data_IF_187106151069
#
_entry.id   IF_187106151069
#
_cell.length_a   1.000
_cell.length_b   1.000
_cell.length_c   1.000
_cell.angle_alpha   90.00
_cell.angle_beta   90.00
_cell.angle_gamma   90.00
#
_symmetry.space_group_name_H-M   'P 1'
#
loop_
_entity.id
_entity.type
_entity.pdbx_description
1 polymer ?
#
# COMPACT_ATOMS: atom_id res chain seq x y z
N UNK A 1 -17.17 10.10 -2.45
CA UNK A 1 -16.27 9.31 -3.50
C UNK A 1 -15.29 8.53 -3.15
N UNK A 2 -15.13 7.55 -2.48
CA UNK A 2 -14.20 6.42 -1.85
C UNK A 2 -13.39 5.99 -2.79
N UNK A 3 -13.72 5.43 -4.06
CA UNK A 3 -13.43 4.87 -5.37
C UNK A 3 -12.40 5.65 -5.83
N UNK A 4 -12.26 7.23 -6.00
CA UNK A 4 -11.64 8.27 -7.06
C UNK A 4 -10.67 8.31 -5.68
N UNK A 5 -10.30 8.13 -4.31
CA UNK A 5 -9.39 8.48 -3.41
C UNK A 5 -8.32 6.96 -3.47
N UNK A 6 -9.32 5.71 -3.42
CA UNK A 6 -8.88 4.42 -3.77
C UNK A 6 -7.60 4.32 -5.10
N UNK A 7 -8.37 4.71 -5.97
CA UNK A 7 -7.95 4.60 -7.66
C UNK A 7 -6.95 5.60 -7.65
N UNK A 8 -6.31 6.93 -6.82
CA UNK A 8 -5.71 7.77 -6.82
C UNK A 8 -4.84 7.28 -5.82
N UNK A 9 -4.67 6.51 -4.60
CA UNK A 9 -3.81 6.20 -3.66
C UNK A 9 -3.12 5.17 -4.43
N UNK A 10 -3.89 3.81 -5.39
CA UNK A 10 -3.27 2.80 -5.63
C UNK A 10 -2.57 3.19 -6.97
N UNK A 11 -3.23 3.85 -7.66
CA UNK A 11 -2.17 4.70 -9.06
C UNK A 11 -0.86 5.34 -8.20
N UNK A 12 -0.70 6.01 -7.16
CA UNK A 12 0.94 6.57 -6.89
C UNK A 12 1.36 5.78 -6.55
N UNK A 13 0.68 4.83 -5.44
CA UNK A 13 1.35 3.86 -4.86
C UNK A 13 1.99 2.74 -5.64
N UNK A 14 1.42 2.58 -7.13
CA UNK A 14 2.24 1.61 -8.17
C UNK A 14 3.01 2.19 -9.33
N UNK A 15 3.57 3.39 -9.16
CA UNK A 15 4.19 4.67 -9.85
C UNK A 15 5.18 4.52 -8.69
N UNK A 16 5.25 4.48 -7.52
CA UNK A 16 6.09 4.57 -6.52
C UNK A 16 6.97 3.13 -6.18
N UNK A 17 6.27 1.68 -6.41
CA UNK A 17 6.83 0.76 -5.81
C UNK A 17 7.13 0.27 -7.02
N UNK A 18 6.71 -0.02 -7.83
CA UNK A 18 6.38 -0.95 -9.44
C UNK A 18 7.52 -0.66 -10.16
N UNK A 19 8.29 -1.30 -11.43
CA UNK A 19 9.49 -0.80 -11.96
C UNK A 19 8.14 -0.92 -13.31
N UNK A 20 7.32 -1.11 -13.54
CA UNK A 20 6.33 -1.21 -14.62
C UNK A 20 5.39 0.10 -14.84
N UNK A 21 5.05 0.76 -15.84
CA UNK A 21 4.02 1.55 -15.48
C UNK A 21 2.63 1.57 -15.65
N UNK A 22 1.80 2.03 -14.49
CA UNK A 22 0.46 2.51 -14.23
C UNK A 22 -0.50 2.58 -15.13
N UNK A 23 -1.09 1.48 -15.56
CA UNK A 23 -1.99 1.82 -16.69
C UNK A 23 -3.52 2.20 -15.95
N UNK A 24 -4.09 2.99 -16.02
CA UNK A 24 -5.68 3.98 -15.26
C UNK A 24 -6.85 3.20 -15.95
N UNK A 25 -6.66 2.67 -17.32
CA UNK A 25 -7.76 1.64 -17.96
C UNK A 25 -7.59 0.55 -16.53
N UNK A 26 -6.52 -0.12 -16.77
CA UNK A 26 -5.95 -1.45 -15.99
C UNK A 26 -6.85 -1.39 -14.91
N UNK A 27 -6.15 -0.24 -14.00
CA UNK A 27 -6.70 -0.11 -12.62
C UNK A 27 -7.87 -0.07 -12.49
N UNK A 28 -8.93 0.91 -13.41
CA UNK A 28 -10.28 1.67 -12.95
C UNK A 28 -11.10 0.04 -13.07
N UNK A 29 -10.10 -0.79 -14.41
CA UNK A 29 -11.59 -1.80 -14.92
C UNK A 29 -10.95 -2.88 -13.29
N UNK A 30 -9.96 -2.47 -13.08
CA UNK A 30 -9.67 -4.35 -11.49
C UNK A 30 -10.46 -3.81 -10.48
N UNK A 31 -10.63 -2.11 -10.15
CA UNK A 31 -11.62 -1.37 -9.05
C UNK A 31 -13.07 -1.34 -9.69
N UNK A 32 -13.02 -2.09 -10.62
CA UNK A 32 -14.95 -1.84 -11.34
C UNK A 32 -15.08 -0.15 -10.83
N UNK A 33 -14.34 0.74 -11.23
CA UNK A 33 -14.54 2.36 -10.62
C UNK A 33 -15.35 2.79 -11.88
N UNK A 34 -16.05 3.39 -11.55
CA UNK A 34 -16.88 4.66 -12.51
C UNK A 34 -16.10 5.77 -12.47
N UNK A 35 -15.38 5.91 -12.60
CA UNK A 35 -14.39 7.35 -12.35
C UNK A 35 -13.58 7.74 -13.65
N UNK A 36 -13.37 8.98 -13.99
CA UNK A 36 -12.60 9.33 -15.06
C UNK A 36 -11.09 9.04 -15.06
N UNK A 37 -10.12 8.58 -15.58
CA UNK A 37 -8.90 8.75 -15.93
C UNK A 37 -8.64 10.28 -15.58
N UNK A 38 -8.82 11.55 -16.23
CA UNK A 38 -8.60 12.85 -15.29
C UNK A 38 -8.60 13.03 -14.20
N UNK A 39 -9.82 12.76 -13.60
CA UNK A 39 -10.24 12.65 -12.32
C UNK A 39 -9.08 12.23 -11.55
N UNK A 40 -8.55 10.85 -11.73
CA UNK A 40 -7.84 10.17 -10.77
C UNK A 40 -6.48 10.80 -10.76
N UNK A 41 -6.18 11.56 -11.70
CA UNK A 41 -4.66 11.89 -12.36
C UNK A 41 -4.87 13.41 -11.42
N UNK A 42 -5.89 14.01 -11.57
CA UNK A 42 -6.00 15.35 -9.79
C UNK A 42 -6.10 15.18 -8.56
N UNK A 43 -6.58 13.41 -8.45
CA UNK A 43 -6.52 13.08 -7.46
C UNK A 43 -5.12 13.00 -6.98
N UNK A 44 -3.96 12.37 -7.76
CA UNK A 44 -2.97 12.09 -7.37
C UNK A 44 -2.15 13.44 -7.17
N UNK A 45 -2.60 14.74 -8.16
CA UNK A 45 -1.43 15.37 -7.49
C UNK A 45 -1.91 16.42 -6.20
N UNK A 46 -3.35 16.00 -6.21
CA UNK A 46 -4.03 16.44 -4.48
C UNK A 46 -3.22 15.66 -3.58
N UNK A 47 -3.15 14.26 -3.70
CA UNK A 47 -2.80 13.66 -2.75
C UNK A 47 -0.92 14.29 -2.67
N UNK A 48 -0.21 14.03 -3.59
CA UNK A 48 1.36 14.50 -3.43
C UNK A 48 1.66 16.10 -2.48
N UNK A 49 0.53 16.73 -3.01
CA UNK A 49 0.49 18.44 -2.41
C UNK A 49 0.17 17.85 -0.75
N UNK A 50 -0.70 17.00 -1.20
CA UNK A 50 -0.93 16.97 0.73
C UNK A 50 -0.16 16.17 1.86
N UNK A 51 0.70 15.51 0.79
CA UNK A 51 1.49 14.63 1.26
C UNK A 51 3.04 15.40 1.41
N UNK A 52 3.10 16.50 0.73
CA UNK A 52 4.20 17.55 0.99
C UNK A 52 5.42 16.72 -0.36
N UNK A 53 5.04 15.56 -0.82
CA UNK A 53 5.47 14.80 -1.63
C UNK A 53 6.65 13.71 -0.76
N UNK A 54 5.94 13.22 -0.13
CA UNK A 54 7.11 12.41 1.29
C UNK A 54 5.98 11.26 1.15
N UNK A 55 6.60 10.35 0.18
CA UNK A 55 5.93 9.09 -0.19
C UNK A 55 7.23 7.66 0.16
N UNK A 56 8.17 8.38 0.56
CA UNK A 56 9.29 7.18 1.01
C UNK A 56 9.02 6.57 2.70
N UNK A 57 7.54 6.51 3.13
CA UNK A 57 7.33 5.70 4.57
C UNK A 57 7.39 4.45 4.49
N UNK A 58 8.25 3.73 5.52
CA UNK A 58 8.09 2.34 5.58
C UNK A 58 6.76 1.94 5.64
N UNK A 59 6.56 0.51 5.35
CA UNK A 59 5.35 -0.49 5.48
C UNK A 59 5.85 -1.64 6.41
N UNK A 60 5.09 -2.55 6.77
CA UNK A 60 5.20 -3.23 7.51
C UNK A 60 6.34 -4.56 6.66
N UNK A 61 5.80 -4.57 5.27
CA UNK A 61 6.67 -5.20 4.15
C UNK A 61 8.58 -5.28 4.34
N UNK A 62 8.77 -3.62 4.98
CA UNK A 62 10.31 -3.46 4.79
C UNK A 62 10.90 -3.74 6.14
N UNK A 63 10.03 -4.17 7.22
CA UNK A 63 10.22 -4.48 8.47
C UNK A 63 10.10 -6.53 9.05
N UNK A 64 9.35 -7.08 8.47
CA UNK A 64 8.97 -8.24 8.23
C UNK A 64 10.20 -8.58 7.89
N UNK A 65 11.19 -8.89 7.15
CA UNK A 65 12.13 -10.02 6.20
C UNK A 65 13.19 -10.11 7.73
N UNK A 66 13.51 -8.65 8.59
CA UNK A 66 14.62 -9.05 9.45
C UNK A 66 14.15 -9.74 10.28
N UNK A 67 13.01 -9.46 11.24
CA UNK A 67 12.15 -10.47 12.18
C UNK A 67 12.02 -11.99 11.79
N UNK A 68 12.01 -12.20 10.77
CA UNK A 68 11.54 -13.38 10.87
C UNK A 68 13.18 -13.85 9.97
N UNK A 69 14.11 -13.49 9.82
CA UNK A 69 15.55 -13.86 9.77
C UNK A 69 16.15 -13.66 11.51
N UNK A 70 15.91 -13.27 12.38
CA UNK A 70 16.45 -13.19 13.46
C UNK A 70 15.56 -14.46 14.63
N UNK A 71 14.34 -14.59 14.10
CA UNK A 71 14.28 -15.77 14.66
C UNK A 71 14.14 -17.15 14.24
N UNK A 72 14.62 -17.34 13.21
CA UNK A 72 15.24 -18.30 12.35
C UNK A 72 13.85 -18.96 11.66
N UNK A 73 12.65 -17.86 11.27
CA UNK A 73 11.06 -18.80 10.92
C UNK A 73 11.38 -19.58 9.78
N UNK A 74 10.54 -20.66 10.15
CA UNK A 74 10.37 -21.58 8.72
C UNK A 74 9.09 -21.25 7.94
N UNK A 75 9.45 -21.72 6.48
CA UNK A 75 8.88 -21.15 5.53
C UNK A 75 7.12 -20.83 6.07
N UNK A 76 6.51 -21.97 6.60
CA UNK A 76 4.89 -22.03 7.31
C UNK A 76 4.89 -20.79 8.09
N UNK A 77 5.82 -20.59 9.09
CA UNK A 77 5.96 -19.48 10.07
C UNK A 77 6.05 -17.92 8.93
N UNK A 78 6.60 -18.18 8.16
CA UNK A 78 6.61 -16.65 7.35
C UNK A 78 5.21 -16.54 7.01
N UNK A 79 4.99 -17.82 5.88
CA UNK A 79 3.80 -17.53 4.89
C UNK A 79 2.45 -17.11 6.03
N UNK A 80 2.73 -17.55 7.60
CA UNK A 80 1.31 -17.38 8.57
C UNK A 80 1.71 -15.45 8.93
N UNK A 81 3.27 -14.90 9.43
CA UNK A 81 3.51 -13.75 9.81
C UNK A 81 3.05 -13.05 8.24
N UNK A 82 3.27 -13.35 6.68
CA UNK A 82 2.99 -12.35 5.86
C UNK A 82 1.17 -12.33 5.50
N UNK A 83 0.71 -13.40 6.09
CA UNK A 83 -1.19 -13.15 6.12
C UNK A 83 -1.15 -12.62 7.30
N UNK A 84 -0.88 -12.72 8.38
CA UNK A 84 -1.21 -11.97 9.31
C UNK A 84 -1.06 -10.41 9.44
N UNK A 85 -0.07 -9.65 8.71
CA UNK A 85 0.60 -8.80 8.14
C UNK A 85 -0.48 -8.07 6.92
N UNK A 86 -0.74 -8.88 6.25
CA UNK A 86 -2.06 -8.41 5.27
C UNK A 86 -3.55 -8.12 5.76
N UNK A 87 -3.69 -9.11 6.84
CA UNK A 87 -4.93 -9.23 7.94
C UNK A 87 -5.27 -7.83 8.37
N UNK A 88 -3.73 -7.70 9.14
CA UNK A 88 -3.54 -6.35 10.14
C UNK A 88 -4.03 -4.98 9.58
N UNK A 89 -3.73 -5.23 7.99
CA UNK A 89 -3.66 -3.79 7.24
C UNK A 89 -5.40 -3.47 7.19
N UNK A 90 -6.03 -4.17 7.55
CA UNK A 90 -8.08 -3.79 7.58
C UNK A 90 -8.36 -3.37 8.97
N UNK A 91 -7.41 -3.65 10.18
CA UNK A 91 -7.55 -3.29 11.58
C UNK A 91 -7.81 -1.71 11.68
N UNK A 92 -8.76 -1.34 11.90
CA UNK A 92 -8.87 -0.14 12.50
C UNK A 92 -8.02 0.53 13.34
N UNK A 93 -7.53 0.21 14.08
CA UNK A 93 -6.61 0.57 14.87
C UNK A 93 -4.71 0.96 14.14
N UNK A 94 -5.05 0.21 13.12
CA UNK A 94 -3.89 0.48 12.17
C UNK A 94 -3.05 1.79 12.52
N UNK A 95 -3.90 2.40 12.02
CA UNK A 95 -3.20 4.05 11.91
C UNK A 95 -2.18 4.42 13.11
N UNK A 96 -2.74 3.51 14.23
CA UNK A 96 -1.62 3.81 15.57
C UNK A 96 -0.45 3.20 15.68
N UNK A 97 -0.13 2.01 14.75
CA UNK A 97 0.81 1.11 14.71
C UNK A 97 1.97 1.55 13.72
N UNK A 98 3.41 1.84 14.62
CA UNK A 98 4.47 1.83 13.73
C UNK A 98 4.58 0.58 12.60
N UNK A 99 4.93 0.69 11.58
CA UNK A 99 5.06 -0.42 10.38
C UNK A 99 6.07 -1.54 11.13
N UNK A 100 7.09 -0.82 11.61
CA UNK A 100 7.81 -2.21 12.93
C UNK A 100 7.31 -2.76 13.67
N UNK A 101 6.21 -2.05 14.61
CA UNK A 101 5.54 -2.90 15.74
C UNK A 101 4.00 -3.84 15.06
N UNK A 102 3.94 -3.20 13.65
CA UNK A 102 3.24 -4.14 12.89
C UNK A 102 3.94 -5.58 12.66
N UNK A 103 5.11 -5.43 12.14
CA UNK A 103 5.56 -6.53 11.35
C UNK A 103 6.49 -7.18 12.91
N UNK A 104 6.75 -6.95 13.93
CA UNK A 104 7.05 -7.79 15.34
C UNK A 104 6.19 -8.70 15.92
#
# INVERSE_FOLDING_TARGET
>A
RSELLAAGVLALAGKFEEDYAVRYDELLGALQAEVKAEEVHGMEVRLLQTLQYRLNMPVVWHHLPWFLEVVGASVEQRAVAEYVSEVGLTALDLPRWRPSEHAA
#
